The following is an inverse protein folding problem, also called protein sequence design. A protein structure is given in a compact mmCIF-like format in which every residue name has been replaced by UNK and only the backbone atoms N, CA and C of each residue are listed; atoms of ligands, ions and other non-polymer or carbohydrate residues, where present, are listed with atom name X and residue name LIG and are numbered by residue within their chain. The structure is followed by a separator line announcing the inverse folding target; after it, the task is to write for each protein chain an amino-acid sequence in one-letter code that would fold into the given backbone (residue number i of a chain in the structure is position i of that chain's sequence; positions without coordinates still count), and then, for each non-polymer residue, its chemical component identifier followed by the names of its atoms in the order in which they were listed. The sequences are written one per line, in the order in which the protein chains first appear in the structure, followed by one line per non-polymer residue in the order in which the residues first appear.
data_IF_989129754087
#
_entry.id   IF_989129754087
#
_cell.length_a   1.000
_cell.length_b   1.000
_cell.length_c   1.000
_cell.angle_alpha   90.00
_cell.angle_beta   90.00
_cell.angle_gamma   90.00
#
_symmetry.space_group_name_H-M   'P 1'
#
loop_
_entity.id
_entity.type
_entity.pdbx_description
1 polymer ?
#
# COMPACT_ATOMS: atom_id res chain seq x y z
N UNK A 1 0.83 24.20 -0.50
CA UNK A 1 1.32 22.60 -1.09
C UNK A 1 2.22 22.19 -0.44
N UNK A 2 3.57 22.82 -0.29
CA UNK A 2 4.75 22.37 0.13
C UNK A 2 4.59 21.83 1.71
N UNK A 3 3.65 23.11 2.30
CA UNK A 3 3.77 22.86 3.89
C UNK A 3 2.90 22.22 4.38
N UNK A 4 1.78 21.80 3.15
CA UNK A 4 0.71 21.04 3.56
C UNK A 4 1.18 18.98 3.68
N UNK A 5 2.16 18.92 2.18
CA UNK A 5 2.55 17.58 2.61
C UNK A 5 3.70 17.51 3.65
N UNK A 6 4.07 18.64 3.91
CA UNK A 6 4.62 18.33 5.12
C UNK A 6 4.39 17.81 6.19
N UNK A 7 2.71 18.70 6.87
CA UNK A 7 2.04 18.44 8.21
C UNK A 7 1.75 17.04 7.77
N UNK A 8 1.01 16.42 6.34
CA UNK A 8 0.84 15.15 5.97
C UNK A 8 2.31 13.87 6.52
N UNK A 9 3.16 14.29 6.00
CA UNK A 9 4.33 13.23 6.43
C UNK A 9 4.79 13.21 8.08
N UNK A 10 4.07 14.61 8.88
CA UNK A 10 4.49 14.15 10.17
C UNK A 10 3.32 13.48 10.56
N UNK A 11 2.29 13.47 10.52
CA UNK A 11 0.91 13.34 10.71
C UNK A 11 1.22 11.10 10.32
N UNK A 12 1.82 11.21 9.17
CA UNK A 12 2.27 9.66 8.86
C UNK A 12 3.20 9.18 9.84
N UNK A 13 4.37 10.04 10.14
CA UNK A 13 5.45 9.59 11.06
C UNK A 13 4.89 8.93 12.26
N UNK A 14 3.50 9.94 12.49
CA UNK A 14 2.98 9.19 14.35
C UNK A 14 2.30 8.52 14.07
N UNK A 15 1.85 7.68 12.86
CA UNK A 15 1.23 6.62 12.58
C UNK A 15 -0.36 6.77 11.71
N UNK A 16 -0.16 8.47 11.49
CA UNK A 16 -1.44 8.23 10.88
C UNK A 16 -1.93 8.04 9.98
N UNK A 17 -3.08 6.96 9.62
CA UNK A 17 -3.17 6.17 8.19
C UNK A 17 -4.20 6.88 7.44
N UNK A 18 -4.60 8.13 7.86
CA UNK A 18 -5.50 8.92 6.64
C UNK A 18 -4.45 9.40 6.17
N UNK A 19 -3.48 10.14 7.02
CA UNK A 19 -2.62 10.85 6.22
C UNK A 19 -1.21 10.12 5.03
N UNK A 20 -1.36 8.77 5.68
CA UNK A 20 -0.36 7.72 4.76
C UNK A 20 -1.48 7.32 3.28
N UNK A 21 -2.91 7.28 3.65
CA UNK A 21 -3.34 6.71 2.59
C UNK A 21 -3.28 8.19 1.43
N UNK A 22 -3.48 9.34 1.87
CA UNK A 22 -3.40 10.80 1.19
C UNK A 22 -1.73 10.79 0.53
N UNK A 23 -1.26 10.66 1.11
CA UNK A 23 0.27 10.49 0.18
C UNK A 23 0.25 9.84 -0.39
N UNK A 24 -0.11 8.56 -0.45
CA UNK A 24 0.03 7.70 -1.47
C UNK A 24 -0.92 8.00 -2.66
N UNK A 25 -2.06 8.43 -2.08
CA UNK A 25 -2.63 9.01 -3.51
C UNK A 25 -2.42 9.95 -3.96
N UNK A 26 -1.35 11.07 -3.68
CA UNK A 26 -0.82 11.98 -4.24
C UNK A 26 0.75 11.69 -5.15
N UNK A 27 1.12 10.37 -4.46
CA UNK A 27 2.67 9.63 -5.16
C UNK A 27 2.03 8.74 -6.70
N UNK A 28 0.42 8.17 -6.48
CA UNK A 28 -0.07 7.73 -7.39
C UNK A 28 -0.49 8.62 -8.53
N UNK A 29 -0.75 10.04 -8.23
CA UNK A 29 -1.09 10.94 -8.89
C UNK A 29 -0.10 11.80 -10.20
N UNK A 30 1.24 11.39 -9.33
CA UNK A 30 2.41 11.90 -10.54
C UNK A 30 2.50 13.56 -10.20
N UNK A 31 3.84 13.84 -10.92
CA UNK A 31 4.03 15.31 -11.11
C UNK A 31 5.20 15.96 -10.25
N UNK A 32 4.95 16.87 -9.65
CA UNK A 32 5.77 17.59 -8.60
C UNK A 32 5.62 17.49 -7.33
N UNK A 33 4.12 17.22 -7.11
CA UNK A 33 4.14 17.07 -6.05
C UNK A 33 3.85 15.58 -5.62
N UNK A 34 4.32 14.64 -6.33
CA UNK A 34 4.83 12.95 -6.10
C UNK A 34 6.37 12.66 -6.00
N UNK A 35 6.79 13.99 -6.49
CA UNK A 35 8.38 14.21 -6.11
C UNK A 35 8.95 14.78 -5.07
N UNK A 36 8.19 15.63 -4.27
CA UNK A 36 8.30 16.14 -3.36
C UNK A 36 7.77 15.47 -2.20
N UNK A 37 6.76 14.74 -1.91
CA UNK A 37 6.27 13.43 -1.06
C UNK A 37 7.15 12.75 -0.68
N UNK A 38 7.93 11.99 -1.67
CA UNK A 38 9.38 10.68 -2.23
C UNK A 38 10.35 11.14 -1.47
N UNK A 39 10.66 13.02 -1.66
CA UNK A 39 11.87 13.40 -0.87
C UNK A 39 12.03 13.47 0.38
N UNK A 40 10.74 14.06 0.82
CA UNK A 40 10.18 14.32 2.28
C UNK A 40 10.63 13.11 3.23
N UNK A 41 9.85 12.12 2.41
CA UNK A 41 9.81 10.18 3.59
C UNK A 41 11.03 10.08 3.16
N UNK A 42 11.85 9.89 2.02
CA UNK A 42 12.96 9.43 1.54
C UNK A 42 14.44 9.82 2.83
N UNK A 43 14.10 10.72 3.61
CA UNK A 43 15.00 11.50 4.43
C UNK A 43 14.83 10.14 5.68
N UNK A 44 13.61 9.77 6.09
CA UNK A 44 13.48 8.61 6.60
C UNK A 44 13.50 7.56 6.80
N UNK A 45 14.74 7.17 8.43
CA UNK A 45 15.02 5.81 8.17
C UNK A 45 13.84 4.90 8.15
N UNK A 46 13.45 3.91 7.35
CA UNK A 46 12.86 2.55 7.15
C UNK A 46 13.67 1.60 8.02
N UNK A 47 12.63 0.78 8.78
CA UNK A 47 13.36 -0.68 9.45
C UNK A 47 11.92 -1.56 9.45
N UNK A 48 10.92 -1.64 8.05
CA UNK A 48 10.45 -2.69 7.94
C UNK A 48 11.08 -3.33 6.74
N UNK A 49 10.57 -4.82 7.24
CA UNK A 49 10.97 -5.50 6.23
C UNK A 49 10.05 -6.36 5.22
N UNK A 50 10.54 -6.01 4.10
CA UNK A 50 9.35 -6.04 2.64
C UNK A 50 9.64 -7.69 2.25
N UNK A 51 8.70 -7.97 2.15
CA UNK A 51 8.40 -9.57 1.57
C UNK A 51 7.61 -9.10 0.29
N UNK A 52 8.25 -9.81 -1.10
CA UNK A 52 7.47 -9.60 -2.89
C UNK A 52 6.36 -10.78 -2.36
N UNK A 53 5.16 -11.03 -2.83
CA UNK A 53 4.40 -12.07 -3.13
C UNK A 53 3.91 -12.01 -4.46
N UNK A 54 4.14 -13.21 -4.98
CA UNK A 54 3.84 -13.36 -6.91
C UNK A 54 3.44 -14.40 -7.03
N UNK A 55 2.72 -15.02 -7.92
CA UNK A 55 2.33 -16.55 -8.41
C UNK A 55 1.24 -16.26 -9.55
N UNK A 56 0.95 -17.18 -10.11
CA UNK A 56 -0.08 -17.20 -10.83
C UNK A 56 -1.68 -17.08 -10.57
N UNK A 57 -2.79 -16.71 -11.27
CA UNK A 57 -4.19 -16.56 -10.71
C UNK A 57 -4.65 -17.79 -9.89
N UNK A 58 -4.76 -18.03 -8.58
CA UNK A 58 -5.52 -19.01 -7.95
C UNK A 58 -4.51 -19.61 -7.25
N UNK A 59 -3.74 -19.66 -7.65
CA UNK A 59 -2.20 -20.40 -6.99
C UNK A 59 -2.51 -20.41 -5.19
N UNK A 60 -3.45 -19.34 -4.79
CA UNK A 60 -3.10 -19.44 -2.82
C UNK A 60 -2.69 -18.14 -2.41
N UNK A 61 -2.36 -17.03 -3.78
CA UNK A 61 -1.65 -16.05 -2.55
C UNK A 61 -2.48 -14.93 -1.80
N UNK A 62 -4.06 -14.54 -1.63
CA UNK A 62 -4.57 -14.15 -0.80
C UNK A 62 -4.35 -14.82 0.48
N UNK A 63 -4.69 -16.25 0.29
CA UNK A 63 -4.99 -17.13 1.63
C UNK A 63 -2.85 -17.40 2.13
N UNK A 64 -2.47 -17.11 1.67
CA UNK A 64 -0.96 -17.34 2.22
C UNK A 64 -0.59 -15.72 3.12
N UNK A 65 -1.33 -14.99 1.70
CA UNK A 65 -1.17 -13.09 2.81
C UNK A 65 -1.96 -13.26 3.91
N UNK A 66 -3.12 -13.38 4.15
CA UNK A 66 -4.00 -13.95 4.89
C UNK A 66 -3.46 -14.35 6.31
N UNK A 67 -2.51 -15.52 6.30
CA UNK A 67 -2.29 -16.39 7.09
C UNK A 67 -0.83 -15.79 8.16
N UNK A 68 -0.33 -15.19 6.49
CA UNK A 68 1.23 -14.48 7.41
C UNK A 68 1.04 -12.82 8.43
N UNK A 69 -0.03 -12.32 7.62
CA UNK A 69 -0.72 -10.89 8.39
C UNK A 69 -0.88 -11.93 9.99
N UNK A 70 -1.79 -12.42 9.85
CA UNK A 70 -2.29 -13.00 11.00
C UNK A 70 -1.14 -13.35 12.35
N UNK A 71 -0.12 -14.28 11.70
CA UNK A 71 0.98 -14.61 12.60
C UNK A 71 2.32 -13.29 13.11
N UNK A 72 1.83 -12.25 11.90
CA UNK A 72 2.97 -10.88 12.34
C UNK A 72 2.12 -10.36 13.67
N UNK A 73 0.90 -10.10 13.21
CA UNK A 73 0.07 -9.64 14.41
C UNK A 73 -0.26 -10.21 15.85
N UNK A 74 -0.13 -11.53 15.63
CA UNK A 74 -0.03 -12.91 16.60
C UNK A 74 1.30 -12.50 17.61
N UNK A 75 2.62 -11.67 16.65
CA UNK A 75 3.76 -11.34 17.24
C UNK A 75 3.65 -9.65 18.19
N UNK A 76 2.58 -8.85 17.78
CA UNK A 76 2.32 -7.57 17.66
C UNK A 76 2.89 -6.80 17.31
N UNK A 77 3.50 -7.19 15.67
CA UNK A 77 4.02 -6.46 14.85
C UNK A 77 3.01 -5.56 13.73
N UNK A 78 3.46 -4.55 13.60
CA UNK A 78 2.29 -3.72 12.47
C UNK A 78 2.68 -4.19 11.32
N UNK A 79 1.74 -4.16 10.51
CA UNK A 79 1.71 -4.52 9.09
C UNK A 79 1.51 -4.51 7.89
N UNK A 80 2.09 -3.59 6.87
CA UNK A 80 1.57 -2.72 5.58
C UNK A 80 1.47 -4.25 4.26
N UNK A 81 0.41 -3.99 3.86
CA UNK A 81 -0.11 -4.52 2.96
C UNK A 81 -0.31 -3.64 1.42
N UNK A 82 0.52 -4.00 0.14
CA UNK A 82 0.58 -2.57 -0.63
C UNK A 82 0.29 -4.24 -1.56
N UNK A 83 -0.99 -4.15 -2.13
CA UNK A 83 -1.40 -5.11 -3.28
C UNK A 83 -1.68 -4.24 -4.77
N UNK A 84 -0.81 -4.87 -5.71
CA UNK A 84 -0.64 -4.36 -7.28
C UNK A 84 -1.41 -4.94 -7.70
N UNK A 85 -2.63 -4.49 -8.72
CA UNK A 85 -2.80 -5.37 -9.56
C UNK A 85 -2.81 -4.37 -11.11
N UNK A 86 -3.01 -5.38 -11.79
CA UNK A 86 -3.65 -4.89 -13.74
C UNK A 86 -4.83 -4.40 -13.37
N UNK A 87 -4.40 -2.96 -14.14
CA UNK A 87 -6.23 -2.49 -14.53
C UNK A 87 -6.24 -3.25 -15.81
N UNK A 88 -7.01 -4.02 -15.83
CA UNK A 88 -7.73 -3.62 -17.29
C UNK A 88 -8.97 -3.06 -17.62
N UNK A 89 -9.24 -2.95 -18.57
CA UNK A 89 -10.50 -1.64 -19.16
C UNK A 89 -11.71 -1.95 -18.75
N UNK A 90 -12.17 -3.17 -17.85
CA UNK A 90 -13.47 -3.76 -17.30
C UNK A 90 -13.54 -3.96 -15.72
N UNK A 91 -12.88 -2.80 -14.73
CA UNK A 91 -13.42 -3.54 -13.67
C UNK A 91 -13.39 -1.91 -12.93
N UNK A 92 -15.10 -2.20 -12.90
CA UNK A 92 -15.55 -0.85 -11.77
C UNK A 92 -16.31 -1.42 -10.48
N UNK A 93 -15.54 -2.69 -10.07
CA UNK A 93 -15.49 -3.67 -9.07
C UNK A 93 -14.90 -4.02 -8.43
N UNK A 94 -13.01 -3.98 -9.01
CA UNK A 94 -12.40 -4.90 -8.76
C UNK A 94 -11.39 -4.28 -7.19
N UNK A 95 -11.95 -3.32 -6.87
CA UNK A 95 -11.66 -2.57 -5.53
C UNK A 95 -12.09 -2.97 -4.24
N UNK A 96 -13.18 -3.72 -4.09
CA UNK A 96 -13.69 -4.88 -3.41
C UNK A 96 -13.15 -6.53 -3.21
N UNK A 97 -12.50 -7.03 -4.43
CA UNK A 97 -12.41 -8.12 -4.48
C UNK A 97 -11.28 -9.27 -3.76
N UNK A 98 -10.05 -7.71 -3.56
CA UNK A 98 -8.57 -8.48 -3.09
C UNK A 98 -8.68 -7.76 -2.00
N UNK A 99 -9.47 -6.54 -1.24
CA UNK A 99 -9.72 -6.58 -0.03
C UNK A 99 -10.98 -7.41 0.82
N UNK A 100 -11.97 -7.86 0.10
CA UNK A 100 -12.57 -8.92 0.19
C UNK A 100 -12.29 -10.37 0.80
N UNK A 101 -10.95 -10.70 0.21
CA UNK A 101 -10.04 -11.87 0.61
C UNK A 101 -9.33 -11.70 1.82
N UNK A 102 -8.96 -10.21 2.41
CA UNK A 102 -7.99 -10.18 3.53
C UNK A 102 -9.13 -10.17 4.56
N UNK A 103 -10.60 -10.37 4.56
CA UNK A 103 -11.42 -10.66 5.95
C UNK A 103 -10.95 -10.71 7.18
N UNK A 104 -10.20 -11.41 7.66
CA UNK A 104 -9.98 -11.78 8.71
C UNK A 104 -8.95 -10.76 9.52
N UNK A 105 -8.85 -9.71 8.84
CA UNK A 105 -8.09 -8.43 9.91
C UNK A 105 -9.16 -7.25 9.00
N UNK A 106 -9.82 -7.56 9.00
CA UNK A 106 -10.77 -5.99 9.12
C UNK A 106 -11.60 -5.30 10.05
N UNK A 107 -10.60 -4.21 10.48
CA UNK A 107 -10.83 -3.44 11.50
C UNK A 107 -9.48 -3.60 12.68
N UNK A 108 -8.62 -4.47 12.47
CA UNK A 108 -6.86 -4.32 12.93
C UNK A 108 -6.17 -3.16 12.63
N UNK A 109 -6.29 -2.39 13.89
CA UNK A 109 -5.28 -1.13 14.04
C UNK A 109 -3.92 -1.62 13.70
N UNK A 110 -3.61 -2.58 13.85
CA UNK A 110 -1.92 -2.87 13.51
C UNK A 110 -1.74 -3.14 11.83
N UNK A 111 -3.00 -3.23 11.10
CA UNK A 111 -3.17 -3.33 9.58
C UNK A 111 -3.47 -2.62 8.70
N UNK A 112 -2.65 -2.06 7.90
CA UNK A 112 -2.81 -1.11 6.79
C UNK A 112 -2.74 -1.61 5.66
N UNK A 113 -4.17 -1.51 4.76
CA UNK A 113 -4.27 -2.16 3.54
C UNK A 113 -4.56 -1.57 2.64
N UNK A 114 -3.68 -1.28 1.29
CA UNK A 114 -3.78 -0.35 -0.06
C UNK A 114 -3.89 -1.00 -1.34
N UNK A 115 -4.43 -1.06 -2.39
CA UNK A 115 -4.34 -1.20 -3.74
C UNK A 115 -3.96 -0.17 -4.55
N UNK A 116 -3.07 -0.52 -4.98
CA UNK A 116 -2.50 0.70 -6.14
C UNK A 116 -2.48 -0.23 -7.46
N UNK A 117 -3.34 0.74 -8.51
CA UNK A 117 -3.67 0.88 -9.81
C UNK A 117 -2.25 0.72 -10.70
N UNK A 118 -1.94 -0.55 -11.71
CA UNK A 118 -0.06 -0.07 -12.50
C UNK A 118 -0.64 1.06 -13.86
N UNK A 119 -1.56 2.05 -13.68
CA UNK A 119 -2.00 2.78 -14.80
C UNK A 119 -1.43 2.53 -16.44
N UNK A 120 -1.15 1.61 -16.56
CA UNK A 120 -0.74 1.28 -17.85
C UNK A 120 0.80 0.44 -18.08
N UNK A 121 1.53 0.53 -16.70
CA UNK A 121 2.79 0.14 -16.89
C UNK A 121 3.46 -0.98 -17.31
N UNK A 122 3.86 -1.66 -18.25
CA UNK A 122 4.28 -3.13 -18.71
C UNK A 122 4.89 -3.70 -17.96
N UNK A 123 5.90 -3.10 -16.90
CA UNK A 123 6.30 -4.25 -15.84
C UNK A 123 5.01 -4.79 -14.56
N UNK A 124 4.72 -4.55 -14.83
CA UNK A 124 3.64 -4.97 -13.48
C UNK A 124 3.98 -4.47 -12.35
N UNK A 125 4.73 -3.42 -11.74
CA UNK A 125 5.36 -2.53 -11.13
C UNK A 125 4.81 -0.98 -11.40
N UNK A 126 3.66 -0.82 -10.09
CA UNK A 126 3.85 0.81 -10.20
C UNK A 126 4.93 1.22 -10.76
N UNK A 127 4.54 2.80 -11.23
CA UNK A 127 6.07 3.90 -11.22
C UNK A 127 6.54 4.30 -9.90
N UNK A 128 5.39 3.71 -8.82
CA UNK A 128 5.28 4.40 -7.47
C UNK A 128 6.45 3.17 -6.38
N UNK A 129 6.15 2.32 -6.83
CA UNK A 129 6.76 1.00 -5.83
C UNK A 129 8.46 0.64 -5.99
N UNK A 130 9.24 1.94 -6.86
CA UNK A 130 10.70 1.93 -7.03
C UNK A 130 11.21 2.80 -6.29
#
# INVERSE_FOLDING_TARGET
MVEEISSLVDKMLKGDRAAAARLISIVEGGGRAAATVMRSVRRQPSRAYIIGVTGPFGVGKSTLLDAIVKLYRLRGLKVGVVALYRSSRVSVGALLGDRIRLISNIGDEGVFFRSLSNRGNLGGLSKCTG
#
